data_IF_290936704479
#
_entry.id   IF_290936704479
#
_cell.length_a   1.000
_cell.length_b   1.000
_cell.length_c   1.000
_cell.angle_alpha   90.00
_cell.angle_beta   90.00
_cell.angle_gamma   90.00
#
_symmetry.space_group_name_H-M   'P 1'
#
loop_
_entity.id
_entity.type
_entity.pdbx_description
1 polymer ?
#
# COMPACT_ATOMS: atom_id res chain seq x y z
N UNK A 1 2.20 18.50 -53.23
CA UNK A 1 1.64 18.75 -51.51
C UNK A 1 2.75 19.59 -51.51
N UNK A 2 3.22 20.60 -50.99
CA UNK A 2 4.08 20.84 -50.35
C UNK A 2 4.74 20.60 -48.96
N UNK A 3 5.78 20.02 -48.98
CA UNK A 3 6.74 19.32 -47.47
C UNK A 3 6.30 20.58 -46.42
N UNK A 4 5.81 21.52 -46.65
CA UNK A 4 5.30 22.34 -45.17
C UNK A 4 3.81 22.49 -44.98
N UNK A 5 2.99 21.60 -46.21
CA UNK A 5 1.40 21.43 -45.42
C UNK A 5 1.52 19.71 -44.92
N UNK A 6 2.43 19.32 -45.30
CA UNK A 6 2.82 17.92 -44.44
C UNK A 6 3.00 17.47 -43.25
N UNK A 7 3.93 19.13 -42.94
CA UNK A 7 4.49 18.64 -41.40
C UNK A 7 3.65 19.78 -40.20
N UNK A 8 2.38 20.97 -40.91
CA UNK A 8 1.36 21.15 -40.46
C UNK A 8 0.32 20.20 -39.94
N UNK A 9 -0.14 18.74 -40.54
CA UNK A 9 -0.91 18.10 -40.35
C UNK A 9 -0.05 16.85 -39.39
N UNK A 10 1.24 16.46 -39.11
CA UNK A 10 1.97 15.94 -38.57
C UNK A 10 2.23 15.87 -37.05
N UNK A 11 1.85 17.49 -36.63
CA UNK A 11 2.27 18.14 -35.55
C UNK A 11 1.24 17.74 -34.19
N UNK A 12 -0.56 17.74 -34.81
CA UNK A 12 -0.99 17.42 -34.15
C UNK A 12 -1.16 16.10 -33.62
N UNK A 13 -0.91 15.44 -34.09
CA UNK A 13 -0.93 13.83 -34.43
C UNK A 13 0.24 13.52 -33.52
N UNK A 14 1.40 14.40 -33.35
CA UNK A 14 2.63 14.00 -31.77
C UNK A 14 2.06 14.32 -30.65
N UNK A 15 1.16 15.69 -30.67
CA UNK A 15 0.93 16.46 -29.54
C UNK A 15 -0.29 15.25 -28.54
N UNK A 16 -0.98 14.73 -29.32
CA UNK A 16 -2.09 13.80 -28.61
C UNK A 16 -1.79 12.36 -28.51
N UNK A 17 -0.76 12.20 -28.99
CA UNK A 17 0.22 10.64 -28.50
C UNK A 17 0.46 10.87 -27.02
N UNK A 18 0.94 11.89 -26.27
CA UNK A 18 1.32 12.51 -25.11
C UNK A 18 0.32 12.43 -24.43
N UNK A 19 -1.02 12.91 -24.59
CA UNK A 19 -2.08 12.63 -23.64
C UNK A 19 -2.52 11.14 -23.23
N UNK A 20 -2.01 10.00 -23.82
CA UNK A 20 -2.66 8.82 -23.24
C UNK A 20 -1.83 7.82 -22.72
N UNK A 21 -0.81 8.44 -22.38
CA UNK A 21 0.29 7.61 -21.28
C UNK A 21 -0.35 8.06 -19.98
N UNK A 22 -1.15 8.47 -19.30
CA UNK A 22 -1.19 8.94 -17.76
C UNK A 22 -1.88 7.02 -17.51
N UNK A 23 -0.58 6.68 -17.06
CA UNK A 23 -0.43 5.43 -16.13
C UNK A 23 -1.57 5.86 -14.81
N UNK A 24 -2.63 4.49 -15.18
CA UNK A 24 -3.74 4.62 -14.44
C UNK A 24 -3.81 4.13 -13.43
N UNK A 25 -4.27 4.89 -12.14
CA UNK A 25 -4.32 4.07 -10.59
C UNK A 25 -4.64 2.87 -10.56
N UNK A 26 -3.35 2.04 -10.44
CA UNK A 26 -3.46 0.51 -10.29
C UNK A 26 -3.57 0.29 -8.72
N UNK A 27 -4.18 -0.45 -8.67
CA UNK A 27 -4.61 -0.07 -7.41
C UNK A 27 -3.43 -1.59 -6.31
N UNK A 28 -2.70 -2.54 -7.76
CA UNK A 28 -1.38 -3.05 -7.39
C UNK A 28 -0.71 -2.90 -8.97
N UNK A 29 0.28 -3.49 -8.54
CA UNK A 29 1.44 -4.28 -9.37
C UNK A 29 1.57 -5.63 -9.61
N UNK A 30 1.58 -6.15 -10.67
CA UNK A 30 1.99 -7.19 -10.84
C UNK A 30 3.65 -7.49 -11.36
N UNK A 31 4.89 -8.23 -11.09
CA UNK A 31 6.28 -8.27 -11.34
C UNK A 31 6.47 -9.69 -11.62
N UNK A 32 6.35 -10.32 -12.58
CA UNK A 32 7.07 -11.65 -12.96
C UNK A 32 8.68 -11.36 -12.52
N UNK A 33 8.86 -12.57 -12.36
CA UNK A 33 10.35 -12.65 -11.45
C UNK A 33 10.76 -14.87 -11.91
N UNK A 34 11.88 -14.98 -12.34
CA UNK A 34 12.23 -16.19 -12.46
C UNK A 34 11.69 -17.31 -10.87
N UNK A 35 10.64 -17.93 -11.43
CA UNK A 35 10.38 -18.96 -10.41
C UNK A 35 9.23 -18.28 -9.72
N UNK A 36 8.47 -16.80 -9.62
CA UNK A 36 7.67 -16.34 -8.35
C UNK A 36 7.12 -14.73 -8.84
N UNK A 37 6.14 -14.47 -8.57
CA UNK A 37 5.44 -13.44 -8.76
C UNK A 37 5.62 -12.18 -8.02
N UNK A 38 5.91 -11.06 -7.81
CA UNK A 38 5.71 -10.22 -6.90
C UNK A 38 4.44 -9.46 -6.96
N UNK A 39 3.78 -9.13 -6.16
CA UNK A 39 2.43 -8.70 -6.07
C UNK A 39 2.86 -6.69 -5.23
N UNK A 40 2.38 -5.74 -5.66
CA UNK A 40 2.83 -4.62 -4.98
C UNK A 40 1.64 -3.72 -4.67
N UNK A 41 0.63 -4.00 -3.27
CA UNK A 41 -0.63 -3.78 -3.51
C UNK A 41 -0.43 -1.67 -3.18
N UNK A 42 -0.88 -1.01 -4.40
CA UNK A 42 -0.79 0.63 -3.82
C UNK A 42 -0.85 1.04 -2.73
N UNK A 43 -0.86 2.36 -1.93
CA UNK A 43 -1.06 2.30 -0.75
C UNK A 43 -1.81 3.29 -0.58
N UNK A 44 -2.77 2.72 0.74
CA UNK A 44 -3.89 2.83 1.06
C UNK A 44 -4.17 3.98 2.70
N UNK A 45 -5.06 4.94 2.39
CA UNK A 45 -4.62 5.96 3.97
C UNK A 45 -5.08 5.83 4.59
N UNK A 46 -4.71 5.47 5.65
CA UNK A 46 -5.75 5.82 7.36
C UNK A 46 -5.08 7.05 7.92
N UNK A 47 -6.43 8.01 8.02
CA UNK A 47 -6.34 9.29 9.16
C UNK A 47 -6.40 8.90 10.13
N UNK A 48 -5.55 9.18 11.18
CA UNK A 48 -5.93 9.39 12.86
C UNK A 48 -6.53 10.83 12.92
N UNK A 49 -7.38 10.81 13.91
CA UNK A 49 -8.31 11.79 14.19
C UNK A 49 -7.29 12.16 15.53
N UNK A 50 -7.17 13.86 16.13
CA UNK A 50 -7.04 14.58 14.82
C UNK A 50 -5.93 14.84 14.15
N UNK A 51 -5.79 14.47 12.82
CA UNK A 51 -5.11 15.77 11.78
C UNK A 51 -3.57 16.19 11.78
N UNK A 52 -2.85 15.44 12.40
CA UNK A 52 -1.64 15.66 12.48
C UNK A 52 -0.44 14.33 11.37
N UNK A 53 -1.01 13.04 11.81
CA UNK A 53 -0.16 12.19 11.18
C UNK A 53 -0.94 11.24 10.25
N UNK A 54 -0.36 11.20 9.32
CA UNK A 54 -1.08 10.28 8.17
C UNK A 54 -0.73 9.12 7.83
N UNK A 55 -1.19 7.74 7.85
CA UNK A 55 -0.47 6.30 7.66
C UNK A 55 -0.89 6.37 6.07
N UNK A 56 0.24 5.61 5.09
CA UNK A 56 -0.18 5.04 4.34
C UNK A 56 0.31 3.47 4.47
N UNK A 57 -0.64 2.67 4.25
CA UNK A 57 0.11 1.24 4.02
C UNK A 57 -0.03 0.58 2.80
N UNK A 58 1.05 -0.13 2.27
CA UNK A 58 0.86 -1.14 0.94
C UNK A 58 2.23 -2.56 1.82
N UNK A 59 1.34 -3.50 0.52
CA UNK A 59 1.87 -4.77 0.85
C UNK A 59 2.94 -5.53 -0.47
N UNK A 60 4.05 -6.06 -0.13
CA UNK A 60 4.58 -7.03 -0.97
C UNK A 60 4.44 -8.53 -0.67
N UNK A 61 3.93 -9.49 -1.73
CA UNK A 61 4.28 -10.75 -1.23
C UNK A 61 5.02 -11.49 -2.63
N UNK A 62 5.22 -12.16 -2.28
CA UNK A 62 5.92 -13.29 -3.28
C UNK A 62 5.12 -14.37 -3.06
N UNK A 63 4.93 -15.15 -4.90
CA UNK A 63 3.87 -16.38 -4.86
C UNK A 63 4.61 -17.24 -5.85
N UNK A 64 4.95 -18.80 -5.72
CA UNK A 64 5.49 -19.53 -6.44
C UNK A 64 5.07 -20.88 -6.30
N UNK A 65 3.76 -20.37 -6.94
CA UNK A 65 2.63 -22.45 -6.66
C UNK A 65 2.26 -22.54 -5.38
N UNK A 66 1.96 -21.73 -3.98
CA UNK A 66 1.67 -22.17 -2.87
C UNK A 66 1.75 -20.68 -2.29
N UNK A 67 0.17 -20.94 -1.43
CA UNK A 67 -0.09 -19.20 -0.53
C UNK A 67 1.78 -18.83 0.48
N UNK A 68 1.76 -17.57 0.55
CA UNK A 68 2.97 -17.42 1.32
C UNK A 68 2.63 -17.78 2.31
N UNK A 69 3.58 -17.81 3.23
CA UNK A 69 3.53 -17.81 4.85
C UNK A 69 3.54 -16.74 5.22
N UNK A 70 3.96 -15.40 4.97
CA UNK A 70 4.20 -13.73 5.59
C UNK A 70 4.13 -12.82 3.98
N UNK A 71 4.22 -11.87 4.22
CA UNK A 71 3.77 -10.79 3.32
C UNK A 71 4.52 -9.63 4.02
N UNK A 72 5.18 -8.98 3.35
CA UNK A 72 5.51 -7.87 3.83
C UNK A 72 4.48 -6.54 3.60
N UNK A 73 4.51 -6.04 4.98
CA UNK A 73 3.33 -5.02 4.93
C UNK A 73 4.56 -3.73 5.33
N UNK A 74 4.34 -2.92 4.47
CA UNK A 74 5.40 -1.15 4.33
C UNK A 74 4.28 -0.63 4.93
N UNK A 75 4.66 0.56 5.93
CA UNK A 75 3.78 1.51 5.61
C UNK A 75 4.79 3.61 6.10
N UNK A 76 4.05 4.24 5.70
CA UNK A 76 4.91 5.33 5.86
C UNK A 76 3.94 6.43 6.74
N UNK A 77 4.61 7.17 7.60
CA UNK A 77 4.10 8.20 8.64
C UNK A 77 4.41 9.13 8.21
N UNK A 78 3.44 10.10 8.34
CA UNK A 78 3.62 11.52 7.64
C UNK A 78 3.76 12.59 8.67
N UNK A 79 4.41 13.43 9.15
CA UNK A 79 4.79 13.78 10.41
C UNK A 79 5.26 15.04 10.54
N UNK A 80 5.37 16.14 11.71
CA UNK A 80 6.17 17.01 12.24
C UNK A 80 7.28 16.75 12.26
N UNK A 81 7.69 15.49 13.16
CA UNK A 81 8.58 15.56 13.81
C UNK A 81 9.36 14.44 13.11
N UNK A 82 10.90 14.22 13.15
CA UNK A 82 11.36 12.82 12.49
C UNK A 82 11.11 11.48 13.51
N UNK A 83 10.52 10.38 13.09
CA UNK A 83 9.92 9.36 13.78
C UNK A 83 10.69 8.18 13.37
N UNK A 84 12.19 7.96 14.51
CA UNK A 84 13.03 6.70 13.93
C UNK A 84 12.82 5.36 14.51
N UNK A 85 12.01 5.15 15.30
CA UNK A 85 11.64 4.03 15.79
C UNK A 85 10.31 3.72 16.51
N UNK A 86 9.39 2.57 16.15
CA UNK A 86 8.68 1.98 16.64
C UNK A 86 8.54 1.41 18.05
N UNK A 87 7.80 1.06 18.60
CA UNK A 87 7.86 0.04 19.75
C UNK A 87 7.14 -1.21 19.38
N UNK A 88 5.80 -0.77 18.68
CA UNK A 88 5.35 -2.60 18.13
C UNK A 88 4.24 -1.26 17.39
N UNK A 89 3.63 -2.77 16.78
CA UNK A 89 2.19 -2.52 15.54
C UNK A 89 1.40 -3.24 15.84
N UNK A 90 -0.28 -3.22 15.88
CA UNK A 90 -1.16 -3.83 16.23
C UNK A 90 -2.60 -3.56 15.34
N UNK A 91 -2.97 -4.90 14.57
CA UNK A 91 -3.53 -5.23 13.64
C UNK A 91 -5.24 -5.02 14.62
N UNK A 92 -6.37 -3.73 14.26
CA UNK A 92 -7.52 -4.59 14.64
C UNK A 92 -8.76 -4.52 13.88
N UNK A 93 -9.79 -4.95 14.22
CA UNK A 93 -10.89 -5.10 13.09
C UNK A 93 -11.96 -5.17 14.14
N UNK A 94 -12.78 -3.65 14.88
CA UNK A 94 -13.48 -3.18 16.08
C UNK A 94 -12.63 -3.74 17.52
N UNK A 95 -13.44 -4.48 18.10
CA UNK A 95 -12.29 -5.05 19.15
C UNK A 95 -11.47 -5.98 19.06
N UNK A 96 -11.59 -6.94 18.11
CA UNK A 96 -10.70 -8.01 17.94
C UNK A 96 -9.21 -7.74 17.25
N UNK A 97 -8.51 -8.22 17.59
CA UNK A 97 -7.24 -7.96 17.45
C UNK A 97 -6.75 -8.87 16.26
N UNK A 98 -6.60 -8.56 15.22
CA UNK A 98 -5.71 -9.60 14.53
C UNK A 98 -4.62 -9.96 13.90
N UNK A 99 -4.04 -9.33 14.87
CA UNK A 99 -2.70 -9.36 14.56
C UNK A 99 -1.16 -8.64 15.19
N UNK A 100 -0.56 -8.56 15.59
CA UNK A 100 0.84 -7.94 16.06
C UNK A 100 2.51 -7.93 16.00
N UNK A 101 3.01 -6.90 15.80
CA UNK A 101 4.55 -7.03 15.94
C UNK A 101 5.20 -6.16 16.22
N UNK A 102 6.63 -6.25 16.51
CA UNK A 102 7.52 -5.69 17.66
C UNK A 102 8.74 -5.78 16.78
N UNK A 103 8.59 -6.02 15.74
CA UNK A 103 9.55 -6.07 14.42
C UNK A 103 9.65 -5.42 13.24
N UNK A 104 10.03 -4.31 13.72
CA UNK A 104 9.66 -3.32 12.57
C UNK A 104 10.80 -2.24 12.31
N UNK A 105 11.14 -3.07 10.79
CA UNK A 105 12.43 -1.94 9.97
C UNK A 105 12.35 -0.65 9.59
N UNK A 106 13.25 0.01 10.00
CA UNK A 106 13.21 1.60 9.31
C UNK A 106 13.79 1.34 7.96
N UNK A 107 12.58 1.44 6.63
CA UNK A 107 13.44 1.92 5.38
C UNK A 107 14.25 3.07 5.21
N UNK A 108 13.48 3.75 5.25
CA UNK A 108 13.65 5.47 5.50
C UNK A 108 13.62 6.57 6.30
N UNK A 109 14.06 7.41 6.09
CA UNK A 109 13.42 8.83 6.97
C UNK A 109 13.94 9.92 6.12
N UNK A 110 13.37 10.74 5.32
CA UNK A 110 13.05 11.78 4.63
C UNK A 110 12.51 13.10 5.02
N UNK A 111 12.69 13.99 4.54
CA UNK A 111 11.99 15.98 5.10
C UNK A 111 11.25 15.60 3.21
N UNK A 112 9.89 15.81 3.33
CA UNK A 112 9.38 15.85 2.44
C UNK A 112 8.48 17.36 2.43
N UNK A 113 8.37 18.35 1.49
CA UNK A 113 7.26 19.49 1.54
C UNK A 113 7.11 19.94 3.17
N UNK A 114 8.31 20.24 3.89
CA UNK A 114 7.64 20.35 5.13
C UNK A 114 7.95 19.23 6.61
N UNK A 115 7.33 18.22 5.90
CA UNK A 115 7.13 17.15 6.89
C UNK A 115 7.97 15.54 6.72
N UNK A 116 8.40 15.20 8.05
CA UNK A 116 8.84 14.12 7.59
C UNK A 116 8.16 12.38 7.26
N UNK A 117 8.56 11.86 6.74
CA UNK A 117 8.68 10.65 6.17
C UNK A 117 9.28 9.83 6.11
N UNK A 118 8.66 8.92 7.21
CA UNK A 118 9.34 7.86 7.76
C UNK A 118 8.57 6.61 7.68
N UNK A 119 9.78 5.62 6.98
CA UNK A 119 8.82 4.60 6.08
C UNK A 119 9.77 3.33 6.77
N UNK A 120 8.60 2.45 7.00
CA UNK A 120 9.06 1.40 7.69
C UNK A 120 8.19 0.24 6.92
N UNK A 121 9.20 -1.62 7.19
CA UNK A 121 8.83 -2.71 6.81
C UNK A 121 8.45 -3.59 7.71
N UNK A 122 7.37 -4.56 7.96
CA UNK A 122 7.59 -5.56 8.80
C UNK A 122 6.79 -6.59 8.56
N UNK A 123 7.16 -7.81 8.67
CA UNK A 123 6.41 -8.92 8.42
C UNK A 123 5.64 -9.16 8.95
N UNK A 124 4.19 -9.66 8.33
CA UNK A 124 3.27 -10.30 8.89
C UNK A 124 2.92 -11.52 8.61
N UNK A 125 1.76 -12.18 8.88
CA UNK A 125 1.27 -13.58 8.67
C UNK A 125 0.85 -13.26 7.50
N UNK A 126 0.65 -13.87 6.44
CA UNK A 126 -0.64 -13.98 5.47
C UNK A 126 -1.68 -13.96 5.44
N UNK A 127 -1.88 -14.66 6.65
CA UNK A 127 -3.86 -15.03 7.59
C UNK A 127 -4.30 -13.59 7.74
N UNK A 128 -2.76 -13.02 8.67
CA UNK A 128 -3.28 -11.78 9.08
C UNK A 128 -3.44 -10.43 7.71
N UNK A 129 -3.18 -10.61 6.72
CA UNK A 129 -3.26 -10.35 5.50
C UNK A 129 -5.00 -10.14 4.98
N UNK A 130 -5.29 -11.63 4.98
CA UNK A 130 -6.60 -12.24 4.54
C UNK A 130 -7.94 -11.54 5.88
N UNK A 131 -7.36 -11.87 6.71
CA UNK A 131 -8.25 -11.21 8.23
C UNK A 131 -8.74 -9.41 7.58
N UNK A 132 -7.25 -8.57 7.00
CA UNK A 132 -7.48 -7.94 7.09
C UNK A 132 -8.51 -7.45 6.15
N UNK A 133 -8.28 -7.79 5.02
CA UNK A 133 -9.17 -7.77 3.67
C UNK A 133 -10.40 -8.19 3.75
N UNK A 134 -10.97 -9.17 4.92
CA UNK A 134 -12.08 -9.70 4.98
C UNK A 134 -12.76 -8.86 6.44
N UNK A 135 -12.01 -7.59 6.93
CA UNK A 135 -12.45 -7.29 8.04
C UNK A 135 -13.54 -5.85 7.48
N UNK A 136 -14.34 -5.65 8.05
CA UNK A 136 -15.99 -4.85 7.56
C UNK A 136 -15.38 -3.75 8.34
N UNK A 137 -16.55 -2.88 8.37
CA UNK A 137 -16.16 -1.57 9.11
C UNK A 137 -15.52 -1.57 10.38
N UNK A 138 -14.13 -1.11 10.76
CA UNK A 138 -13.70 -0.81 12.35
C UNK A 138 -12.72 -1.56 12.09
N UNK A 139 -11.86 -1.20 10.74
CA UNK A 139 -10.15 -1.93 11.06
C UNK A 139 -9.45 -0.75 11.11
N UNK A 140 -8.59 -1.20 11.90
CA UNK A 140 -7.46 0.03 12.61
C UNK A 140 -6.14 -0.51 12.52
N UNK A 141 -5.20 0.49 12.39
CA UNK A 141 -3.77 0.23 12.85
C UNK A 141 -3.27 0.76 13.68
N UNK A 142 -2.69 0.11 14.87
CA UNK A 142 -2.69 1.14 16.14
C UNK A 142 -0.37 0.96 16.11
N UNK A 143 -0.46 2.12 16.55
CA UNK A 143 1.11 2.11 16.28
C UNK A 143 1.12 2.48 17.83
N UNK A 144 2.54 1.82 18.15
CA UNK A 144 3.09 2.64 18.98
C UNK A 144 4.64 3.31 19.51
N UNK A 145 4.69 4.32 20.25
CA UNK A 145 6.59 4.91 20.02
C UNK A 145 6.49 5.31 20.72
N UNK A 146 6.99 5.36 21.89
CA UNK A 146 8.15 6.20 22.83
C UNK A 146 6.98 6.63 23.87
N UNK A 147 5.99 5.69 24.33
CA UNK A 147 4.85 5.97 25.42
C UNK A 147 3.49 6.55 24.71
N UNK A 148 3.80 7.09 22.94
CA UNK A 148 2.55 7.39 22.36
C UNK A 148 2.38 6.47 21.64
N UNK A 149 0.82 6.75 21.76
CA UNK A 149 -0.57 5.65 20.84
C UNK A 149 -1.13 6.67 20.07
N UNK A 150 -0.94 5.99 18.70
CA UNK A 150 -1.31 6.43 17.43
C UNK A 150 -2.40 5.76 16.84
N UNK A 151 -3.31 5.77 16.36
CA UNK A 151 -4.74 5.04 15.91
C UNK A 151 -5.24 5.16 14.80
N UNK A 152 -4.93 4.48 13.97
CA UNK A 152 -5.55 5.04 12.16
C UNK A 152 -6.86 3.95 12.03
N UNK A 153 -7.67 4.68 11.82
CA UNK A 153 -8.79 3.93 11.46
C UNK A 153 -8.81 3.52 9.97
N UNK A 154 -9.10 2.18 9.16
CA UNK A 154 -9.45 2.51 7.54
C UNK A 154 -10.15 3.70 7.13
N UNK A 155 -9.82 4.30 6.17
CA UNK A 155 -10.66 5.14 5.43
C UNK A 155 -11.68 4.27 4.81
N UNK A 156 -12.61 4.97 3.79
CA UNK A 156 -13.11 4.21 2.67
C UNK A 156 -12.41 3.69 1.47
N UNK A 157 -11.12 4.24 1.08
CA UNK A 157 -10.17 3.84 0.38
C UNK A 157 -9.81 2.47 0.45
N UNK A 158 -9.45 1.95 1.71
CA UNK A 158 -9.12 0.94 2.03
C UNK A 158 -9.64 -0.52 1.65
N UNK A 159 -11.55 -0.22 2.13
CA UNK A 159 -12.24 -1.20 1.12
C UNK A 159 -12.85 -1.44 -0.02
N UNK A 160 -12.18 -0.31 -0.76
CA UNK A 160 -12.12 -0.46 -2.05
C UNK A 160 -11.04 -1.62 -2.61
N UNK A 161 -10.20 -0.94 -2.11
CA UNK A 161 -8.56 -1.80 -2.71
C UNK A 161 -8.75 -3.01 -1.93
N UNK A 162 -9.35 -2.97 -0.76
CA UNK A 162 -9.42 -4.49 -0.06
C UNK A 162 -10.48 -5.18 -1.20
N UNK A 163 -11.35 -5.23 -1.58
CA UNK A 163 -12.21 -5.53 -2.88
C UNK A 163 -11.39 -6.34 -3.82
N UNK A 164 -10.67 -4.99 -4.50
CA UNK A 164 -10.32 -5.67 -5.51
C UNK A 164 -8.78 -6.36 -5.11
N UNK A 165 -8.60 -6.53 -4.33
CA UNK A 165 -7.58 -7.05 -4.01
C UNK A 165 -7.88 -8.58 -3.68
N UNK A 166 -9.15 -8.53 -2.88
CA UNK A 166 -9.98 -10.11 -3.00
C UNK A 166 -10.03 -10.86 -4.18
N UNK A 167 -10.49 -10.10 -5.08
CA UNK A 167 -10.77 -10.56 -6.41
C UNK A 167 -9.48 -10.99 -7.20
N UNK A 168 -7.83 -10.35 -6.86
CA UNK A 168 -6.70 -10.41 -7.62
C UNK A 168 -6.44 -11.76 -6.95
N UNK A 169 -6.27 -11.91 -5.74
CA UNK A 169 -6.10 -12.83 -4.93
C UNK A 169 -6.86 -14.36 -5.44
N UNK A 170 -8.04 -13.94 -5.21
CA UNK A 170 -8.55 -15.51 -5.67
C UNK A 170 -8.59 -16.00 -6.99
N UNK A 171 -8.34 -15.09 -8.23
CA UNK A 171 -7.63 -15.20 -9.52
C UNK A 171 -6.61 -16.18 -9.59
N UNK A 172 -5.31 -15.15 -9.26
CA UNK A 172 -4.54 -15.65 -9.17
C UNK A 172 -3.36 -17.21 -8.08
N UNK A 173 -4.11 -16.86 -6.69
CA UNK A 173 -3.76 -17.86 -6.00
C UNK A 173 -4.52 -18.92 -5.98
N UNK A 174 -5.66 -19.31 -6.64
CA UNK A 174 -6.79 -20.06 -6.74
C UNK A 174 -7.58 -20.44 -5.41
N UNK A 175 -8.86 -20.19 -5.06
CA UNK A 175 -9.04 -20.77 -4.27
C UNK A 175 -9.12 -22.46 -4.84
N UNK A 176 -7.85 -22.88 -4.19
CA UNK A 176 -7.63 -24.16 -4.34
C UNK A 176 -8.57 -24.96 -3.23
N UNK A 177 -10.17 -25.02 -3.66
CA UNK A 177 -11.00 -26.13 -2.71
C UNK A 177 -10.21 -27.54 -3.19
#
# INVERSE_FOLDING_TARGET
MSLRKLLLILLPALVCSQLFAQDSDALYRKLPQEGFVLYFLSPTSFKAKPGKVRLETDFTFQYRDQRPDSVDMKFSLFSKKPVRGLDSLVIFSGTQRLGATNTLEIMFLQKDKGKWHSRFSTPIPYSTLEQMLSAGPGLAIKIYAAGLTLNFPAGKDWREAAEVLKEILAVEIGTGG
#
